data_IF_055078039796
#
_entry.id   IF_055078039796
#
_cell.length_a   1.000
_cell.length_b   1.000
_cell.length_c   1.000
_cell.angle_alpha   90.00
_cell.angle_beta   90.00
_cell.angle_gamma   90.00
#
_symmetry.space_group_name_H-M   'P 1'
#
loop_
_entity.id
_entity.type
_entity.pdbx_description
1 polymer ?
#
# COMPACT_ATOMS: atom_id res chain seq x y z
N UNK A 1 23.67 -38.31 14.91
CA UNK A 1 24.03 -38.19 16.20
C UNK A 1 24.60 -36.73 16.34
N UNK A 2 24.68 -35.73 16.77
CA UNK A 2 25.18 -34.69 17.16
C UNK A 2 24.98 -33.51 16.17
N UNK A 3 24.45 -32.04 17.08
CA UNK A 3 24.10 -31.75 18.17
C UNK A 3 23.64 -30.07 17.61
N UNK A 4 22.05 -29.98 17.26
CA UNK A 4 21.62 -28.60 17.43
C UNK A 4 21.77 -27.82 18.66
N UNK A 5 22.39 -26.73 19.01
CA UNK A 5 22.46 -25.93 19.52
C UNK A 5 21.54 -24.69 19.20
N UNK A 6 20.60 -24.79 20.28
CA UNK A 6 19.66 -23.76 20.67
C UNK A 6 20.04 -22.51 21.15
N UNK A 7 20.00 -20.96 20.55
CA UNK A 7 20.49 -19.94 21.49
C UNK A 7 18.98 -19.21 21.35
N UNK A 8 18.63 -18.97 22.40
CA UNK A 8 18.01 -18.31 23.08
C UNK A 8 18.40 -16.81 23.06
N UNK A 9 18.05 -15.98 22.45
CA UNK A 9 18.68 -14.56 22.98
C UNK A 9 17.58 -13.74 23.22
N UNK A 10 17.17 -13.69 24.40
CA UNK A 10 16.40 -12.69 24.48
C UNK A 10 16.51 -11.07 24.50
N UNK A 11 16.13 -10.18 24.03
CA UNK A 11 16.46 -8.85 23.52
C UNK A 11 15.19 -7.74 24.44
N UNK A 12 14.98 -7.41 25.50
CA UNK A 12 14.28 -6.98 26.45
C UNK A 12 14.39 -5.23 25.52
N UNK A 13 13.78 -4.62 25.58
CA UNK A 13 13.56 -3.05 25.10
C UNK A 13 12.31 -2.19 24.85
N UNK A 14 12.09 -1.90 25.76
CA UNK A 14 11.77 -0.18 26.07
C UNK A 14 10.40 0.15 25.37
N UNK A 15 9.05 -0.08 25.97
CA UNK A 15 7.76 0.73 25.54
C UNK A 15 8.19 2.30 26.09
N UNK A 16 7.93 3.26 24.91
CA UNK A 16 8.13 4.73 24.75
C UNK A 16 6.54 4.87 24.60
N UNK A 17 6.02 5.21 26.18
CA UNK A 17 4.61 6.01 26.04
C UNK A 17 5.44 7.34 25.98
N UNK A 18 4.66 8.04 24.51
CA UNK A 18 4.40 9.51 24.25
C UNK A 18 2.88 9.74 24.87
N UNK A 19 2.57 10.62 25.66
CA UNK A 19 1.71 11.47 26.39
C UNK A 19 1.12 12.17 25.00
N UNK A 20 -0.33 12.27 24.74
CA UNK A 20 -1.25 13.19 24.64
C UNK A 20 -1.02 14.43 25.33
N UNK A 21 -0.94 15.63 24.35
CA UNK A 21 -1.17 17.31 25.04
C UNK A 21 -1.12 17.81 24.41
N UNK A 22 -2.53 18.51 23.86
CA UNK A 22 -2.84 19.47 22.74
C UNK A 22 -4.15 19.58 22.16
N UNK A 23 -4.95 20.48 23.35
CA UNK A 23 -6.43 20.69 22.28
C UNK A 23 -6.27 22.03 22.70
N UNK A 24 -5.73 23.09 22.15
CA UNK A 24 -5.85 24.24 22.22
C UNK A 24 -7.33 24.96 21.62
N UNK A 25 -8.02 25.01 22.80
CA UNK A 25 -9.37 25.94 22.48
C UNK A 25 -9.35 26.99 22.83
N UNK A 26 -9.14 27.93 21.48
CA UNK A 26 -8.58 29.34 21.44
C UNK A 26 -10.04 29.82 20.92
N UNK A 27 -11.49 30.60 21.33
CA UNK A 27 -12.45 31.34 21.05
C UNK A 27 -12.20 33.10 20.63
N UNK A 28 -13.09 33.77 19.93
CA UNK A 28 -13.80 34.66 19.40
C UNK A 28 -13.02 35.21 18.19
N UNK A 29 -13.73 35.39 17.34
CA UNK A 29 -14.37 36.77 17.44
C UNK A 29 -15.77 36.92 15.99
N UNK A 30 -16.84 36.84 16.70
CA UNK A 30 -18.32 37.59 15.34
C UNK A 30 -17.98 38.55 14.66
N UNK A 31 -17.90 38.90 13.18
CA UNK A 31 -18.31 39.93 12.43
C UNK A 31 -19.56 39.07 11.85
N UNK A 32 -20.68 39.61 12.04
CA UNK A 32 -21.69 39.41 10.78
C UNK A 32 -21.46 40.11 9.79
N UNK A 33 -21.90 39.93 8.07
CA UNK A 33 -22.02 40.86 7.37
C UNK A 33 -22.51 39.69 6.38
N UNK A 34 -23.61 39.81 6.16
CA UNK A 34 -24.50 39.27 4.63
C UNK A 34 -24.19 39.69 3.56
N UNK A 35 -23.43 38.67 2.45
CA UNK A 35 -23.95 39.07 1.31
C UNK A 35 -23.88 38.10 0.32
N UNK A 36 -24.89 37.25 0.74
CA UNK A 36 -25.28 35.85 -0.99
C UNK A 36 -24.53 36.41 -1.76
N UNK A 37 -23.69 35.90 -2.24
CA UNK A 37 -23.19 36.11 -3.99
C UNK A 37 -22.47 34.67 -3.97
N UNK A 38 -23.55 33.52 -4.72
CA UNK A 38 -23.03 32.32 -5.22
C UNK A 38 -22.10 32.26 -5.66
N UNK A 39 -20.97 31.42 -5.20
CA UNK A 39 -19.92 30.48 -5.62
C UNK A 39 -19.50 29.78 -4.88
N UNK A 40 -19.66 28.54 -4.25
CA UNK A 40 -19.03 27.91 -3.46
C UNK A 40 -17.89 27.35 -4.60
N UNK A 41 -16.69 28.22 -4.40
CA UNK A 41 -15.13 27.76 -3.77
C UNK A 41 -15.14 27.14 -2.88
N UNK A 42 -15.78 26.16 -2.53
CA UNK A 42 -14.78 24.71 -1.50
C UNK A 42 -13.46 24.48 -2.01
N UNK A 43 -12.27 24.58 -1.71
CA UNK A 43 -11.26 24.06 -2.16
C UNK A 43 -11.43 22.67 -2.10
N UNK A 44 -11.90 22.03 -2.99
CA UNK A 44 -11.84 20.76 -3.29
C UNK A 44 -10.39 20.13 -3.05
N UNK A 45 -10.36 19.71 -1.83
CA UNK A 45 -9.12 19.15 -1.53
C UNK A 45 -8.46 17.90 -1.95
N UNK A 46 -8.17 17.52 -3.11
CA UNK A 46 -8.51 16.49 -3.84
C UNK A 46 -9.36 15.50 -4.37
N UNK A 47 -9.21 15.53 -5.71
CA UNK A 47 -10.24 14.07 -6.00
C UNK A 47 -9.44 12.51 -5.20
N UNK A 48 -9.21 12.48 -4.24
CA UNK A 48 -9.41 11.11 -3.08
C UNK A 48 -9.78 10.45 -4.33
N UNK A 49 -9.60 9.16 -4.57
CA UNK A 49 -10.45 8.15 -5.20
C UNK A 49 -11.43 7.53 -4.02
N UNK A 50 -12.40 8.11 -3.87
CA UNK A 50 -13.19 7.34 -2.70
C UNK A 50 -12.98 5.62 -2.42
N UNK A 51 -12.42 5.05 -2.37
CA UNK A 51 -12.54 3.82 -2.74
C UNK A 51 -11.45 3.18 -3.46
N UNK A 52 -10.22 3.79 -3.31
CA UNK A 52 -9.15 3.01 -4.50
C UNK A 52 -7.96 3.27 -3.24
N UNK A 53 -6.94 2.35 -3.27
CA UNK A 53 -5.53 2.45 -2.62
C UNK A 53 -4.48 2.07 -4.15
N UNK A 54 -3.23 1.89 -3.66
CA UNK A 54 -1.93 1.35 -4.32
C UNK A 54 -1.41 0.13 -3.96
N UNK A 55 -0.90 -0.43 -4.95
CA UNK A 55 -0.31 -1.46 -4.52
C UNK A 55 1.42 -1.18 -5.17
N UNK A 56 2.50 -1.66 -4.07
CA UNK A 56 3.97 -1.03 -4.68
C UNK A 56 4.56 -3.16 -4.54
N UNK A 57 5.58 -2.75 -4.74
CA UNK A 57 6.47 -3.57 -4.55
C UNK A 57 7.89 -4.05 -5.38
N UNK A 58 8.62 -4.92 -5.45
CA UNK A 58 9.81 -5.28 -7.00
C UNK A 58 9.96 -6.59 -7.05
N UNK A 59 9.88 -6.57 -8.11
CA UNK A 59 10.45 -8.32 -8.65
C UNK A 59 11.62 -8.46 -9.61
N UNK A 60 12.28 -9.48 -8.63
CA UNK A 60 13.63 -9.73 -8.94
C UNK A 60 13.40 -11.18 -9.81
N UNK A 61 14.26 -11.71 -10.58
CA UNK A 61 15.40 -10.95 -11.06
C UNK A 61 14.32 -10.13 -12.72
N UNK A 62 14.79 -9.12 -12.61
CA UNK A 62 14.50 -7.97 -13.57
C UNK A 62 13.95 -8.79 -15.17
N UNK A 63 14.82 -9.53 -15.85
CA UNK A 63 14.50 -10.71 -16.66
C UNK A 63 13.59 -11.73 -16.56
N UNK A 64 13.38 -11.83 -15.61
CA UNK A 64 11.92 -12.49 -15.60
C UNK A 64 10.91 -12.45 -16.19
N UNK A 65 10.95 -10.56 -16.55
CA UNK A 65 9.70 -9.80 -17.37
C UNK A 65 8.60 -9.97 -16.83
N UNK A 66 8.17 -10.28 -15.64
CA UNK A 66 6.82 -10.75 -15.52
C UNK A 66 5.65 -9.94 -15.25
N UNK A 67 4.64 -10.32 -15.37
CA UNK A 67 3.10 -10.01 -15.02
C UNK A 67 2.64 -9.77 -13.83
N UNK A 68 1.82 -8.52 -12.77
CA UNK A 68 1.68 -9.11 -12.31
C UNK A 68 -0.24 -9.22 -11.94
N UNK A 69 -1.02 -9.85 -11.59
CA UNK A 69 -2.06 -9.88 -11.49
C UNK A 69 -2.68 -9.81 -10.20
N UNK A 70 -3.94 -9.43 -9.97
CA UNK A 70 -4.42 -9.34 -8.57
C UNK A 70 -5.87 -9.71 -8.98
N UNK A 71 -6.36 -11.17 -8.41
CA UNK A 71 -7.53 -11.83 -8.50
C UNK A 71 -8.43 -11.07 -7.23
N UNK A 72 -9.38 -10.35 -7.36
CA UNK A 72 -10.88 -10.50 -6.40
C UNK A 72 -12.01 -9.85 -6.73
N UNK A 73 -12.80 -9.08 -6.41
CA UNK A 73 -14.11 -8.90 -7.35
C UNK A 73 -13.68 -8.34 -8.42
N UNK A 74 -12.76 -8.08 -8.80
CA UNK A 74 -12.26 -7.57 -10.24
C UNK A 74 -11.09 -7.93 -10.42
N UNK A 75 -10.38 -8.84 -12.11
CA UNK A 75 -9.27 -9.20 -12.48
C UNK A 75 -8.53 -7.50 -12.80
N UNK A 76 -7.15 -7.36 -12.12
CA UNK A 76 -6.36 -6.07 -12.42
C UNK A 76 -5.56 -6.48 -12.53
N UNK A 77 -4.76 -6.21 -13.76
CA UNK A 77 -3.02 -6.16 -14.30
C UNK A 77 -2.23 -5.15 -14.10
N UNK A 78 -1.27 -5.58 -13.10
CA UNK A 78 -0.30 -4.07 -13.16
C UNK A 78 0.57 -3.99 -13.79
N UNK A 79 1.61 -3.44 -14.00
CA UNK A 79 2.22 -3.28 -14.98
C UNK A 79 3.46 -2.60 -14.35
N UNK A 80 5.10 -3.19 -14.73
CA UNK A 80 6.28 -3.51 -14.06
C UNK A 80 6.86 -2.01 -14.96
N UNK A 81 8.38 -1.23 -14.13
CA UNK A 81 9.16 -0.92 -14.70
C UNK A 81 10.15 -2.16 -15.26
N UNK A 82 11.05 -1.31 -16.37
CA UNK A 82 12.23 -1.90 -16.55
C UNK A 82 13.38 -2.90 -15.36
N UNK A 83 13.01 -2.54 -14.53
CA UNK A 83 14.05 -2.62 -13.18
C UNK A 83 12.78 -3.89 -12.47
N UNK A 84 11.55 -3.91 -12.51
CA UNK A 84 10.66 -5.11 -12.09
C UNK A 84 9.94 -4.65 -10.89
N UNK A 85 9.98 -3.31 -10.93
CA UNK A 85 8.91 -2.59 -9.86
C UNK A 85 7.88 -2.17 -10.17
N UNK A 86 7.02 -2.19 -9.38
CA UNK A 86 5.38 -2.05 -10.32
C UNK A 86 5.19 -0.27 -9.88
N UNK A 87 4.63 -0.04 -10.87
CA UNK A 87 4.35 1.20 -10.98
C UNK A 87 3.10 1.78 -10.87
N UNK A 88 2.75 3.18 -10.47
CA UNK A 88 1.79 3.21 -10.07
C UNK A 88 0.80 3.09 -10.53
N UNK A 89 -0.46 2.97 -9.59
CA UNK A 89 -1.85 2.40 -10.05
C UNK A 89 -2.94 2.70 -9.03
N UNK A 90 -4.12 2.55 -9.88
CA UNK A 90 -5.15 2.95 -8.66
C UNK A 90 -5.87 1.32 -8.65
N UNK A 91 -6.11 0.83 -7.55
CA UNK A 91 -6.76 -0.59 -6.91
C UNK A 91 -7.95 -0.02 -6.36
N UNK A 92 -9.10 -0.22 -6.69
CA UNK A 92 -10.33 -0.45 -5.92
C UNK A 92 -9.53 -0.82 -4.30
N UNK A 93 -9.97 -0.76 -2.97
CA UNK A 93 -10.41 -1.43 -2.23
C UNK A 93 -10.64 -2.27 -1.93
N UNK A 94 -10.12 -3.80 -1.62
CA UNK A 94 -10.33 -4.92 -1.32
C UNK A 94 -9.69 -6.10 -1.08
N UNK A 95 -10.01 -7.34 -1.05
CA UNK A 95 -8.66 -8.49 -0.28
C UNK A 95 -8.37 -8.81 -1.82
N UNK A 96 -7.03 -9.16 -2.05
CA UNK A 96 -6.88 -10.12 -3.31
C UNK A 96 -6.31 -10.85 -3.19
N UNK A 97 -5.74 -11.92 -3.99
CA UNK A 97 -4.83 -13.19 -4.20
C UNK A 97 -3.83 -12.09 -5.42
N UNK A 98 -2.87 -11.80 -5.36
CA UNK A 98 -1.46 -11.16 -6.40
C UNK A 98 -1.21 -12.66 -6.71
N UNK A 99 -1.30 -13.19 -8.39
CA UNK A 99 -0.40 -13.92 -9.00
C UNK A 99 0.74 -13.06 -10.09
N UNK A 100 1.77 -13.08 -9.62
CA UNK A 100 3.14 -12.73 -10.68
C UNK A 100 3.33 -14.48 -11.73
N UNK A 101 3.36 -13.74 -13.10
CA UNK A 101 3.36 -14.49 -13.94
C UNK A 101 4.56 -14.28 -14.95
N UNK A 102 5.73 -15.54 -14.41
CA UNK A 102 6.75 -14.67 -15.60
C UNK A 102 6.87 -14.95 -16.79
N UNK A 103 7.07 -14.22 -17.77
CA UNK A 103 7.40 -14.43 -19.26
C UNK A 103 8.47 -15.19 -19.47
N UNK A 104 9.40 -15.89 -18.81
CA UNK A 104 10.72 -16.96 -18.76
C UNK A 104 10.29 -17.75 -18.10
N UNK A 105 9.98 -18.73 -18.77
CA UNK A 105 9.52 -20.16 -18.48
C UNK A 105 10.46 -21.05 -17.16
N UNK A 106 11.79 -20.42 -17.07
CA UNK A 106 13.00 -20.48 -16.59
C UNK A 106 12.02 -20.09 -14.72
N UNK A 107 11.48 -19.46 -14.71
CA UNK A 107 10.96 -18.96 -13.09
C UNK A 107 9.33 -20.02 -13.21
N UNK A 108 8.87 -20.07 -11.72
CA UNK A 108 7.65 -20.51 -11.52
C UNK A 108 6.70 -19.24 -11.33
N UNK A 109 5.80 -19.60 -11.14
CA UNK A 109 4.87 -18.73 -11.02
C UNK A 109 4.56 -18.58 -9.45
N UNK A 110 4.61 -17.10 -9.11
CA UNK A 110 4.34 -16.48 -7.70
C UNK A 110 3.16 -16.92 -6.98
N UNK A 111 2.57 -16.99 -5.78
CA UNK A 111 1.42 -16.30 -5.39
C UNK A 111 1.47 -15.86 -4.13
N UNK A 112 0.89 -14.66 -3.77
CA UNK A 112 0.50 -13.90 -2.69
C UNK A 112 -0.63 -14.17 -2.38
N UNK A 113 -1.19 -14.67 -1.01
CA UNK A 113 -2.89 -14.92 -0.83
C UNK A 113 -3.25 -13.52 0.02
N UNK A 114 -4.43 -13.43 0.43
CA UNK A 114 -5.23 -12.21 1.34
C UNK A 114 -4.19 -11.19 1.73
N UNK A 115 -4.04 -10.02 0.54
CA UNK A 115 -3.43 -8.99 0.69
C UNK A 115 -4.62 -7.67 0.43
N UNK A 116 -4.79 -6.92 1.59
CA UNK A 116 -5.60 -6.52 1.56
C UNK A 116 -5.50 -4.72 1.03
N UNK A 117 -6.22 -4.47 -0.13
CA UNK A 117 -6.11 -3.07 -0.22
C UNK A 117 -6.88 -1.79 0.59
N UNK A 118 -6.48 -1.05 0.88
CA UNK A 118 -7.39 0.18 1.72
C UNK A 118 -7.53 1.20 1.08
N UNK A 119 -8.46 1.81 1.15
CA UNK A 119 -8.68 3.21 0.08
C UNK A 119 -7.46 4.54 0.86
N UNK A 120 -6.95 5.41 -0.30
CA UNK A 120 -6.16 6.15 -0.08
C UNK A 120 -5.15 5.90 0.79
N UNK A 121 -4.36 4.41 0.80
CA UNK A 121 -3.47 3.62 1.15
C UNK A 121 -2.66 3.25 0.04
N UNK A 122 -1.44 2.58 0.21
CA UNK A 122 -0.10 2.04 -0.33
C UNK A 122 0.24 0.76 0.19
N UNK A 123 -0.51 -0.61 -0.31
CA UNK A 123 0.12 -1.97 0.16
C UNK A 123 0.90 -2.08 -0.71
N UNK A 124 1.80 -2.22 -0.09
CA UNK A 124 3.81 -2.49 -0.12
C UNK A 124 3.85 -4.58 0.05
N UNK A 125 4.08 -4.80 -1.53
CA UNK A 125 4.33 -6.51 -1.38
C UNK A 125 5.86 -6.32 -0.89
N UNK A 126 6.46 -5.80 -0.63
CA UNK A 126 8.06 -5.92 -0.32
C UNK A 126 8.40 -6.32 -2.32
N UNK A 127 9.88 -6.63 -1.77
CA UNK A 127 10.40 -7.78 -2.71
C UNK A 127 10.59 -8.98 -2.39
N UNK A 128 9.87 -9.56 -4.14
CA UNK A 128 9.59 -11.05 -4.06
C UNK A 128 10.84 -11.36 -5.45
N UNK A 129 11.46 -12.47 -5.09
CA UNK A 129 12.18 -12.92 -5.57
C UNK A 129 11.64 -14.49 -6.25
N UNK A 130 11.74 -14.38 -7.79
CA UNK A 130 11.47 -15.48 -8.32
C UNK A 130 12.22 -16.64 -8.42
N UNK A 131 11.51 -17.90 -8.73
CA UNK A 131 12.76 -18.93 -8.51
C UNK A 131 12.40 -20.13 -9.60
#
# INVERSE_FOLDING_TARGET
MKKSIFIRTAAIGVFSFFILAGCNKESINENKTTNSSNSGSSLVAGDDPEGYGSVTGTILPPDAKATVYLYGNVTLKLFLSEKGEILPNSVPAGDYDVRIVPANTAYSVYVINDIRVTAGAVTDLGIITLK
#
